data_IF_961617977201
#
_entry.id   IF_961617977201
#
_cell.length_a   1.000
_cell.length_b   1.000
_cell.length_c   1.000
_cell.angle_alpha   90.00
_cell.angle_beta   90.00
_cell.angle_gamma   90.00
#
_symmetry.space_group_name_H-M   'P 1'
#
loop_
_entity.id
_entity.type
_entity.pdbx_description
1 polymer ?
#
# COMPACT_ATOMS: atom_id res chain seq x y z
N UNK A 1 50.85 -30.70 -44.42
CA UNK A 1 49.42 -31.42 -44.04
C UNK A 1 48.60 -30.35 -42.85
N UNK A 2 48.61 -29.43 -42.88
CA UNK A 2 47.92 -28.30 -41.74
C UNK A 2 46.53 -28.82 -42.35
N UNK A 3 45.38 -29.15 -41.39
CA UNK A 3 44.16 -29.68 -41.56
C UNK A 3 42.91 -28.47 -41.33
N UNK A 4 42.18 -27.85 -41.54
CA UNK A 4 41.56 -26.33 -41.26
C UNK A 4 40.84 -26.82 -40.33
N UNK A 5 40.33 -26.14 -39.46
CA UNK A 5 40.37 -26.06 -37.67
C UNK A 5 38.75 -25.32 -37.80
N UNK A 6 38.79 -23.99 -38.84
CA UNK A 6 37.90 -23.49 -39.13
C UNK A 6 36.53 -23.89 -39.54
N UNK A 7 36.05 -25.22 -40.21
CA UNK A 7 34.90 -25.61 -40.89
C UNK A 7 33.99 -25.85 -39.79
N UNK A 8 34.94 -26.47 -38.70
CA UNK A 8 34.00 -27.19 -37.09
C UNK A 8 32.95 -26.49 -36.35
N UNK A 9 33.20 -25.23 -36.74
CA UNK A 9 32.25 -24.09 -35.75
C UNK A 9 31.15 -24.17 -36.48
N UNK A 10 31.05 -23.90 -37.86
CA UNK A 10 29.87 -23.44 -38.53
C UNK A 10 28.65 -24.79 -38.57
N UNK A 11 29.05 -26.06 -38.49
CA UNK A 11 28.07 -27.13 -38.12
C UNK A 11 27.03 -27.28 -36.83
N UNK A 12 27.77 -26.34 -35.78
CA UNK A 12 26.82 -26.42 -35.00
C UNK A 12 26.15 -25.76 -34.56
N UNK A 13 26.00 -24.67 -35.51
CA UNK A 13 24.39 -23.61 -35.37
C UNK A 13 23.82 -23.75 -36.53
N UNK A 14 23.75 -24.46 -37.12
CA UNK A 14 22.71 -24.55 -38.85
C UNK A 14 21.54 -25.55 -38.05
N UNK A 15 22.09 -25.90 -37.03
CA UNK A 15 20.79 -27.47 -36.51
C UNK A 15 19.49 -26.65 -36.45
N UNK A 16 18.63 -27.13 -36.86
CA UNK A 16 17.17 -27.17 -36.33
C UNK A 16 16.85 -27.10 -34.63
N UNK A 17 16.13 -26.65 -34.06
CA UNK A 17 15.97 -26.21 -32.88
C UNK A 17 15.16 -27.27 -32.15
N UNK A 18 14.88 -28.24 -32.94
CA UNK A 18 14.47 -29.87 -32.05
C UNK A 18 15.11 -30.60 -31.79
N UNK A 19 16.56 -30.51 -32.34
CA UNK A 19 18.09 -31.60 -32.79
C UNK A 19 19.01 -30.92 -31.83
N UNK A 20 18.85 -29.70 -31.04
CA UNK A 20 20.01 -28.90 -30.23
C UNK A 20 19.26 -29.95 -28.98
N UNK A 21 20.94 -29.92 -28.06
CA UNK A 21 20.35 -30.77 -27.15
C UNK A 21 19.98 -29.78 -26.10
N UNK A 22 19.04 -30.16 -25.19
CA UNK A 22 18.22 -29.33 -23.79
C UNK A 22 19.81 -28.09 -23.12
N UNK A 23 19.34 -27.45 -23.01
CA UNK A 23 20.40 -26.38 -22.54
C UNK A 23 20.34 -26.82 -20.61
N UNK A 24 21.40 -27.35 -19.98
CA UNK A 24 21.42 -27.51 -18.89
C UNK A 24 22.30 -29.49 -18.98
N UNK A 25 22.71 -29.80 -20.42
CA UNK A 25 22.95 -31.40 -20.14
C UNK A 25 24.64 -30.84 -19.81
N UNK A 26 25.02 -30.22 -18.54
CA UNK A 26 26.54 -30.11 -18.41
C UNK A 26 26.59 -30.13 -16.91
N UNK A 27 25.68 -29.45 -16.54
CA UNK A 27 25.94 -29.43 -15.00
C UNK A 27 25.30 -30.58 -14.38
N UNK A 28 26.32 -31.21 -13.67
CA UNK A 28 25.83 -32.35 -12.91
C UNK A 28 25.05 -32.12 -11.46
N UNK A 29 24.33 -31.80 -11.20
CA UNK A 29 23.33 -31.62 -9.82
C UNK A 29 23.51 -32.83 -9.05
N UNK A 30 23.68 -32.76 -7.95
CA UNK A 30 23.49 -33.60 -7.49
C UNK A 30 22.01 -33.40 -6.91
N UNK A 31 20.61 -34.31 -6.58
CA UNK A 31 19.30 -34.87 -6.35
C UNK A 31 18.92 -34.40 -5.05
N UNK A 32 18.32 -33.34 -5.24
CA UNK A 32 17.65 -33.10 -3.44
C UNK A 32 17.02 -34.37 -3.29
N UNK A 33 17.01 -35.27 -2.45
CA UNK A 33 15.80 -36.43 -1.48
C UNK A 33 14.47 -35.67 -0.84
N UNK A 34 13.86 -35.85 -1.64
CA UNK A 34 12.46 -35.14 -1.19
C UNK A 34 12.04 -36.46 0.28
N UNK A 35 12.32 -35.67 1.45
CA UNK A 35 11.92 -36.44 2.29
C UNK A 35 10.28 -36.16 2.90
N UNK A 36 9.11 -36.95 2.74
CA UNK A 36 7.84 -36.86 3.19
C UNK A 36 7.53 -36.34 4.49
N UNK A 37 6.77 -35.55 4.92
CA UNK A 37 6.76 -34.78 6.09
C UNK A 37 6.08 -35.87 7.13
N UNK A 38 6.33 -36.01 8.00
CA UNK A 38 5.59 -37.39 8.88
C UNK A 38 4.59 -36.66 9.43
N UNK A 39 3.45 -38.10 9.77
CA UNK A 39 1.84 -37.64 10.10
C UNK A 39 1.46 -36.92 10.99
N UNK A 40 0.52 -36.23 10.63
CA UNK A 40 -0.20 -35.09 12.28
C UNK A 40 -0.96 -35.82 12.44
N UNK A 41 -0.47 -36.28 14.01
CA UNK A 41 -1.04 -36.99 15.28
C UNK A 41 -0.34 -36.61 16.31
N UNK A 42 -0.02 -35.84 17.23
CA UNK A 42 0.10 -35.48 18.85
C UNK A 42 -1.09 -34.60 19.48
N UNK A 43 -2.02 -35.51 19.02
CA UNK A 43 -3.68 -34.37 19.75
C UNK A 43 -3.09 -34.34 21.20
N UNK A 44 -2.40 -33.55 22.09
CA UNK A 44 -2.88 -32.98 22.87
C UNK A 44 -3.84 -32.94 24.04
N UNK A 45 -4.67 -33.98 24.42
CA UNK A 45 -5.80 -33.56 24.88
C UNK A 45 -5.73 -32.62 26.19
N UNK A 46 -6.74 -32.13 26.60
CA UNK A 46 -7.40 -30.91 27.54
C UNK A 46 -7.05 -31.74 28.74
N UNK A 47 -6.46 -31.18 29.66
CA UNK A 47 -6.90 -31.38 31.36
C UNK A 47 -6.84 -30.13 31.86
N UNK A 48 -8.51 -29.27 32.04
CA UNK A 48 -8.82 -28.22 32.79
C UNK A 48 -9.32 -29.21 33.66
N UNK A 49 -8.77 -28.92 34.92
CA UNK A 49 -8.85 -29.03 36.72
C UNK A 49 -10.70 -28.37 36.38
N UNK A 50 -11.27 -29.00 36.72
CA UNK A 50 -12.44 -28.48 37.11
C UNK A 50 -12.51 -28.20 38.95
N UNK A 51 -11.73 -27.62 39.47
CA UNK A 51 -11.73 -27.12 40.77
C UNK A 51 -12.95 -25.73 40.99
N UNK A 52 -14.16 -26.00 41.80
CA UNK A 52 -14.53 -25.67 42.60
C UNK A 52 -15.54 -24.43 42.40
N UNK A 53 -16.29 -24.24 42.24
CA UNK A 53 -17.26 -22.81 42.00
C UNK A 53 -16.76 -22.50 43.28
N UNK A 54 -15.99 -21.01 43.36
CA UNK A 54 -15.38 -20.53 44.50
C UNK A 54 -16.54 -20.01 46.08
N UNK A 55 -15.96 -20.23 46.88
CA UNK A 55 -17.25 -19.24 47.63
C UNK A 55 -16.88 -17.71 47.88
N UNK A 56 -16.57 -16.85 46.49
CA UNK A 56 -16.30 -15.85 46.27
C UNK A 56 -17.58 -15.74 45.78
N UNK A 57 -18.02 -16.44 44.77
CA UNK A 57 -19.53 -16.27 43.74
C UNK A 57 -20.38 -16.14 44.68
N UNK A 58 -20.91 -16.90 46.08
CA UNK A 58 -21.88 -16.94 46.79
C UNK A 58 -21.69 -15.66 47.50
N UNK A 59 -20.52 -14.82 48.15
CA UNK A 59 -20.04 -13.94 49.00
C UNK A 59 -20.34 -12.58 48.05
N UNK A 60 -20.58 -13.03 46.70
CA UNK A 60 -20.62 -11.69 45.79
C UNK A 60 -22.14 -11.47 45.44
N UNK A 61 -23.20 -12.89 45.61
CA UNK A 61 -24.56 -12.74 45.41
C UNK A 61 -25.30 -12.63 46.86
N UNK A 62 -24.57 -12.75 47.76
CA UNK A 62 -25.28 -12.15 49.17
C UNK A 62 -24.64 -10.50 49.61
N UNK A 63 -23.47 -10.15 48.87
CA UNK A 63 -23.42 -8.70 49.45
C UNK A 63 -23.46 -7.86 48.41
N UNK A 64 -23.32 -8.09 47.23
CA UNK A 64 -24.44 -7.96 46.42
C UNK A 64 -25.73 -8.06 45.39
N UNK A 65 -26.27 -8.05 46.23
CA UNK A 65 -27.75 -8.41 45.89
C UNK A 65 -28.87 -7.74 45.56
N UNK A 66 -28.67 -7.23 44.29
CA UNK A 66 -30.11 -7.44 43.82
C UNK A 66 -31.01 -7.77 43.38
N UNK A 67 -32.26 -7.35 44.00
CA UNK A 67 -33.28 -8.09 44.08
C UNK A 67 -33.25 -9.12 42.83
N UNK A 68 -34.20 -10.11 42.89
CA UNK A 68 -34.42 -10.73 41.80
C UNK A 68 -36.29 -9.87 41.58
N UNK A 69 -36.54 -9.21 40.86
CA UNK A 69 -37.29 -8.46 40.19
C UNK A 69 -37.60 -9.36 38.93
N UNK A 70 -38.86 -9.70 39.16
CA UNK A 70 -39.67 -10.51 37.61
C UNK A 70 -39.46 -9.32 36.61
N UNK A 71 -38.52 -9.39 35.94
CA UNK A 71 -38.09 -8.56 34.47
C UNK A 71 -38.21 -9.78 33.52
N UNK A 72 -39.71 -9.49 33.64
CA UNK A 72 -40.08 -9.83 31.91
C UNK A 72 -39.37 -9.86 30.94
N UNK A 73 -39.23 -10.40 30.23
CA UNK A 73 -38.32 -10.69 29.46
C UNK A 73 -38.41 -9.56 28.20
N UNK A 74 -37.57 -8.77 28.32
CA UNK A 74 -36.40 -7.44 27.21
C UNK A 74 -35.20 -7.99 27.63
N UNK A 75 -35.10 -9.24 26.36
CA UNK A 75 -33.68 -9.65 25.95
C UNK A 75 -33.01 -8.34 25.51
N UNK A 76 -31.99 -7.11 26.19
CA UNK A 76 -31.00 -6.48 25.72
C UNK A 76 -31.30 -7.53 24.02
N UNK A 77 -31.10 -6.78 23.20
CA UNK A 77 -31.30 -6.72 21.96
C UNK A 77 -29.59 -6.92 21.40
N UNK A 78 -28.87 -7.46 21.50
CA UNK A 78 -27.30 -7.36 21.49
C UNK A 78 -27.72 -7.87 19.51
N UNK A 79 -27.16 -6.82 18.82
CA UNK A 79 -26.75 -6.93 17.23
C UNK A 79 -25.93 -7.69 17.32
N UNK A 80 -25.91 -9.03 16.07
CA UNK A 80 -24.80 -9.71 15.36
C UNK A 80 -24.07 -9.55 15.53
N UNK A 81 -24.04 -7.99 14.73
CA UNK A 81 -22.79 -7.59 14.17
C UNK A 81 -21.55 -6.89 14.61
N UNK A 82 -22.29 -5.79 15.31
CA UNK A 82 -21.51 -5.22 16.25
C UNK A 82 -21.50 -5.30 17.39
N UNK A 83 -22.51 -6.30 18.47
CA UNK A 83 -22.05 -6.89 19.21
C UNK A 83 -22.29 -5.91 20.47
N UNK A 84 -23.19 -4.54 20.51
CA UNK A 84 -23.83 -3.91 20.87
C UNK A 84 -25.18 -3.94 21.46
N UNK A 85 -25.78 -3.38 22.62
CA UNK A 85 -26.77 -3.30 23.06
C UNK A 85 -27.67 -2.58 22.03
N UNK A 86 -28.84 -2.96 21.65
CA UNK A 86 -29.69 -2.36 21.25
C UNK A 86 -30.44 -1.14 21.22
N UNK A 87 -30.88 -1.56 23.00
CA UNK A 87 -32.31 -1.30 23.73
C UNK A 87 -31.80 -0.03 24.00
N UNK A 88 -30.70 0.64 23.91
CA UNK A 88 -29.60 2.01 24.28
C UNK A 88 -29.77 3.01 24.01
N UNK A 89 -30.64 3.03 22.45
CA UNK A 89 -30.49 4.04 21.77
C UNK A 89 -32.15 4.80 21.23
N UNK A 90 -32.89 5.50 21.00
CA UNK A 90 -33.47 6.35 20.94
C UNK A 90 -33.68 5.86 19.12
N UNK A 91 -32.59 5.71 18.79
CA UNK A 91 -32.68 6.25 17.32
C UNK A 91 -32.47 4.79 16.55
N UNK A 92 -32.69 4.45 15.65
CA UNK A 92 -32.54 3.03 14.78
C UNK A 92 -30.86 2.82 15.25
N UNK A 93 -30.23 1.95 15.72
CA UNK A 93 -29.08 1.88 15.98
C UNK A 93 -28.43 1.46 14.35
N UNK A 94 -28.77 0.48 13.55
CA UNK A 94 -28.86 0.08 12.21
C UNK A 94 -28.49 1.70 11.60
N UNK A 95 -28.93 2.82 11.77
CA UNK A 95 -28.25 3.91 10.94
C UNK A 95 -26.88 4.83 11.49
N UNK A 96 -26.88 3.91 13.18
CA UNK A 96 -25.50 4.53 13.67
C UNK A 96 -24.46 4.73 13.14
N UNK A 97 -23.63 5.41 13.34
CA UNK A 97 -21.94 5.42 12.01
C UNK A 97 -21.84 4.19 12.63
N UNK A 98 -21.30 3.90 14.25
CA UNK A 98 -20.61 2.76 14.39
C UNK A 98 -21.12 1.65 14.24
N UNK A 99 -22.71 1.23 14.13
CA UNK A 99 -22.92 0.32 13.26
C UNK A 99 -22.80 0.24 11.74
N UNK A 100 -22.70 1.11 10.91
CA UNK A 100 -22.39 1.25 9.53
C UNK A 100 -21.01 0.86 9.08
N UNK A 101 -20.11 1.46 10.17
CA UNK A 101 -18.64 1.39 10.17
C UNK A 101 -18.58 -0.26 10.35
N UNK A 102 -18.85 -1.01 11.11
CA UNK A 102 -18.83 -2.45 11.50
C UNK A 102 -19.35 -3.35 10.77
N UNK A 103 -20.26 -3.14 10.03
CA UNK A 103 -20.37 -3.95 9.10
C UNK A 103 -19.32 -4.17 7.98
N UNK A 104 -19.53 -5.47 7.29
CA UNK A 104 -18.39 -6.27 6.36
C UNK A 104 -19.07 -5.52 5.12
N UNK A 105 -18.17 -4.47 4.85
CA UNK A 105 -18.30 -3.62 3.68
C UNK A 105 -17.75 -4.35 2.08
N UNK A 106 -18.87 -4.71 1.27
CA UNK A 106 -18.45 -4.67 0.13
C UNK A 106 -17.19 -3.50 -0.21
N UNK A 107 -16.00 -4.15 -0.29
CA UNK A 107 -15.54 -3.14 -1.33
C UNK A 107 -16.34 -3.03 -2.91
N UNK A 108 -15.63 -1.75 -3.31
CA UNK A 108 -15.85 -1.31 -4.69
C UNK A 108 -15.40 -2.23 -5.82
N UNK A 109 -15.99 -2.31 -6.70
CA UNK A 109 -15.17 -3.35 -7.62
C UNK A 109 -14.72 -3.16 -8.73
N UNK A 110 -13.48 -4.18 -8.73
CA UNK A 110 -12.37 -3.37 -9.60
C UNK A 110 -12.46 -3.07 -10.79
N UNK A 111 -11.65 -1.71 -11.11
CA UNK A 111 -11.76 -1.08 -12.73
C UNK A 111 -11.68 -1.86 -13.70
N UNK A 112 -10.89 -2.98 -13.74
CA UNK A 112 -10.35 -4.00 -14.63
C UNK A 112 -11.87 -4.04 -15.64
N UNK A 113 -11.55 -4.04 -16.63
CA UNK A 113 -12.72 -5.22 -17.67
C UNK A 113 -12.80 -6.12 -17.64
N UNK A 114 -14.02 -6.79 -17.62
CA UNK A 114 -13.87 -8.38 -16.78
C UNK A 114 -13.84 -9.00 -18.52
N UNK A 115 -14.33 -8.32 -19.80
CA UNK A 115 -14.24 -9.00 -20.79
C UNK A 115 -12.91 -9.06 -21.64
N UNK A 116 -11.73 -8.64 -20.86
CA UNK A 116 -10.47 -8.67 -21.54
C UNK A 116 -9.97 -10.56 -21.51
N UNK A 117 -9.40 -10.72 -22.27
CA UNK A 117 -8.75 -11.92 -22.48
C UNK A 117 -8.31 -12.65 -21.04
N UNK A 118 -7.17 -12.10 -20.74
CA UNK A 118 -6.82 -11.91 -19.12
C UNK A 118 -7.09 -12.28 -18.01
N UNK A 119 -8.00 -11.54 -17.97
CA UNK A 119 -8.93 -11.32 -17.13
C UNK A 119 -9.72 -13.12 -16.60
N UNK A 120 -10.00 -13.12 -18.19
CA UNK A 120 -11.35 -14.60 -18.93
C UNK A 120 -10.49 -15.30 -18.47
N UNK A 121 -9.49 -15.73 -18.30
CA UNK A 121 -8.59 -16.58 -18.28
C UNK A 121 -8.16 -17.23 -16.99
N UNK A 122 -7.61 -16.00 -16.38
CA UNK A 122 -7.51 -15.87 -14.56
C UNK A 122 -9.06 -16.61 -13.86
N UNK A 123 -10.37 -15.62 -14.70
CA UNK A 123 -11.69 -16.06 -13.81
C UNK A 123 -12.11 -17.66 -14.47
N UNK A 124 -11.65 -18.19 -15.25
CA UNK A 124 -12.07 -19.61 -15.28
C UNK A 124 -10.76 -20.52 -14.83
N UNK A 125 -9.96 -20.04 -14.34
CA UNK A 125 -8.80 -20.83 -12.94
C UNK A 125 -9.57 -20.75 -12.25
N UNK A 126 -10.62 -19.84 -11.73
CA UNK A 126 -11.00 -19.52 -10.47
C UNK A 126 -10.76 -18.26 -9.48
N UNK A 127 -9.86 -17.60 -9.94
CA UNK A 127 -8.82 -16.53 -9.42
C UNK A 127 -10.65 -15.25 -9.64
N UNK A 128 -10.96 -14.73 -8.47
CA UNK A 128 -11.76 -14.11 -8.13
C UNK A 128 -11.12 -12.33 -8.13
N UNK A 129 -11.56 -11.28 -8.82
CA UNK A 129 -11.38 -10.30 -9.19
C UNK A 129 -11.39 -8.87 -7.92
N UNK A 130 -12.68 -9.08 -7.49
CA UNK A 130 -13.16 -8.53 -5.85
C UNK A 130 -13.12 -9.22 -4.95
N UNK A 131 -12.59 -10.37 -4.90
CA UNK A 131 -12.00 -10.65 -3.68
C UNK A 131 -10.74 -9.82 -3.18
N UNK A 132 -9.98 -9.29 -3.73
CA UNK A 132 -8.86 -8.80 -3.21
C UNK A 132 -7.89 -9.48 -2.79
N UNK A 133 -7.69 -10.67 -3.15
CA UNK A 133 -6.54 -11.48 -2.93
C UNK A 133 -5.25 -11.98 -3.58
N UNK A 134 -4.16 -12.07 -3.33
CA UNK A 134 -3.00 -12.77 -4.32
C UNK A 134 -3.51 -13.97 -5.15
N UNK A 135 -2.53 -14.19 -5.84
CA UNK A 135 -2.81 -15.48 -6.73
C UNK A 135 -1.85 -16.32 -5.89
N UNK A 136 -2.11 -17.66 -5.51
CA UNK A 136 -1.58 -18.73 -4.89
C UNK A 136 -2.62 -19.88 -4.29
N UNK A 137 -2.01 -20.37 -3.38
CA UNK A 137 -3.27 -21.70 -2.61
C UNK A 137 -3.76 -21.06 -1.70
N UNK A 138 -3.23 -20.24 -0.74
CA UNK A 138 -3.68 -19.33 0.20
C UNK A 138 -3.93 -18.27 0.24
N UNK A 139 -4.03 -17.73 -1.69
CA UNK A 139 -4.33 -16.14 -1.93
C UNK A 139 -3.36 -15.05 -1.57
N UNK A 140 -2.24 -15.53 -1.55
CA UNK A 140 -1.68 -14.73 -0.80
C UNK A 140 -0.50 -13.91 -1.57
N UNK A 141 -0.41 -14.30 -2.35
CA UNK A 141 0.39 -13.96 -3.45
C UNK A 141 0.79 -12.25 -3.68
N UNK A 142 1.52 -11.79 -4.62
CA UNK A 142 1.44 -10.38 -4.58
C UNK A 142 0.38 -10.03 -5.93
N UNK A 143 -0.57 -8.86 -5.16
CA UNK A 143 -1.82 -8.35 -6.09
C UNK A 143 -1.03 -7.45 -6.94
N UNK A 144 -0.51 -6.68 -6.88
CA UNK A 144 0.31 -5.68 -7.58
C UNK A 144 1.89 -5.93 -8.51
N UNK A 145 1.90 -5.03 -9.78
CA UNK A 145 3.33 -5.37 -10.39
C UNK A 145 3.70 -4.60 -9.14
N UNK A 146 5.20 -5.40 -9.42
CA UNK A 146 6.65 -4.65 -8.62
C UNK A 146 6.89 -3.54 -9.60
N UNK A 147 6.46 -2.52 -8.51
CA UNK A 147 7.44 -0.90 -9.22
C UNK A 147 9.20 -0.83 -9.19
N UNK A 148 9.66 -1.56 -10.63
CA UNK A 148 11.19 -1.07 -10.41
C UNK A 148 11.46 0.23 -11.01
N UNK A 149 12.71 0.18 -9.81
CA UNK A 149 13.61 2.13 -10.12
C UNK A 149 14.25 1.79 -11.41
N UNK A 150 14.14 2.76 -12.14
CA UNK A 150 14.99 3.12 -13.17
C UNK A 150 16.46 3.23 -13.01
N UNK A 151 17.15 2.46 -13.32
CA UNK A 151 18.96 2.53 -13.16
C UNK A 151 19.43 3.70 -14.22
N UNK A 152 19.13 4.91 -14.10
CA UNK A 152 19.99 6.16 -15.23
C UNK A 152 21.39 6.41 -14.93
N UNK A 153 22.09 5.78 -14.03
CA UNK A 153 23.48 5.63 -13.36
C UNK A 153 24.09 4.81 -14.50
N UNK A 154 25.14 4.98 -15.16
CA UNK A 154 26.54 4.09 -15.83
C UNK A 154 27.39 3.31 -14.97
N UNK A 155 27.18 3.57 -13.96
CA UNK A 155 27.83 3.02 -12.56
C UNK A 155 27.66 1.41 -12.66
N UNK A 156 28.56 0.57 -12.84
CA UNK A 156 28.61 -1.05 -11.71
C UNK A 156 27.31 -1.17 -11.24
N UNK A 157 26.40 -2.23 -11.03
CA UNK A 157 25.57 -2.68 -10.34
C UNK A 157 26.46 -2.94 -8.48
N UNK A 158 26.30 -2.22 -7.78
CA UNK A 158 26.82 -2.67 -6.23
C UNK A 158 27.80 -1.34 -5.95
N UNK A 159 28.12 -0.54 -7.43
CA UNK A 159 29.15 0.61 -6.95
C UNK A 159 27.97 2.00 -5.90
N UNK A 160 28.81 2.39 -5.08
CA UNK A 160 28.21 2.97 -3.86
C UNK A 160 28.16 4.63 -4.32
N UNK A 161 26.98 5.22 -4.39
CA UNK A 161 27.00 6.26 -4.75
C UNK A 161 27.12 7.05 -3.58
N UNK A 162 28.25 8.17 -2.87
CA UNK A 162 27.52 8.49 -1.64
C UNK A 162 26.32 9.38 -1.70
N UNK A 163 25.41 8.75 -0.27
CA UNK A 163 24.42 9.44 -0.75
C UNK A 163 24.16 10.93 -0.91
N UNK A 164 23.57 11.44 -1.61
CA UNK A 164 23.40 13.51 -1.54
C UNK A 164 22.94 13.60 -0.35
N UNK A 165 23.65 14.26 0.61
CA UNK A 165 23.24 14.65 1.40
C UNK A 165 21.52 15.34 1.12
N UNK A 166 20.26 14.90 1.99
CA UNK A 166 19.34 15.51 1.57
C UNK A 166 19.14 17.09 2.45
N UNK A 167 19.43 18.10 1.39
CA UNK A 167 19.27 19.40 1.93
C UNK A 167 18.02 19.51 2.69
N UNK A 168 18.04 19.41 3.68
CA UNK A 168 16.53 19.35 4.09
C UNK A 168 15.68 20.52 3.97
N UNK A 169 14.77 20.49 3.01
CA UNK A 169 13.89 21.84 2.72
C UNK A 169 13.30 22.28 3.69
N UNK A 170 14.07 23.61 4.31
CA UNK A 170 13.89 24.31 5.48
C UNK A 170 12.02 24.69 4.89
N UNK A 171 11.16 24.25 5.79
CA UNK A 171 9.83 24.85 5.43
C UNK A 171 9.51 26.68 5.97
N UNK A 172 9.63 26.91 5.29
CA UNK A 172 9.33 28.52 5.92
C UNK A 172 8.13 28.75 6.28
N UNK A 173 7.90 28.54 7.77
CA UNK A 173 6.52 28.92 8.27
C UNK A 173 5.60 29.97 7.28
N UNK A 174 4.56 29.46 6.87
CA UNK A 174 3.32 30.51 6.53
C UNK A 174 3.00 31.40 7.79
N UNK A 175 2.85 32.47 7.54
CA UNK A 175 2.46 33.66 8.75
C UNK A 175 1.22 33.47 9.16
N UNK A 176 0.72 33.17 10.14
CA UNK A 176 -0.09 32.63 10.93
C UNK A 176 -1.10 34.18 11.09
N UNK A 177 -0.80 35.14 11.36
CA UNK A 177 -1.42 36.20 12.04
C UNK A 177 -1.87 37.06 10.68
N UNK A 178 -2.86 37.81 10.59
CA UNK A 178 -3.23 38.46 9.94
C UNK A 178 -2.58 39.90 9.96
N UNK A 179 -2.18 40.38 10.19
CA UNK A 179 -0.87 41.76 9.90
C UNK A 179 0.08 41.43 8.97
N UNK A 180 0.52 39.99 9.67
CA UNK A 180 1.82 39.41 8.81
C UNK A 180 1.56 38.69 7.52
N UNK A 181 0.25 38.46 7.67
CA UNK A 181 -0.42 37.91 5.98
C UNK A 181 -0.15 39.21 5.28
N UNK A 182 -0.68 40.36 5.73
CA UNK A 182 -0.94 41.10 4.91
C UNK A 182 0.41 42.04 4.30
N UNK A 183 1.61 42.29 5.34
CA UNK A 183 3.06 42.18 4.83
C UNK A 183 3.66 41.09 3.93
N UNK A 184 2.94 40.00 4.23
CA UNK A 184 4.04 38.68 3.18
C UNK A 184 3.25 39.06 1.98
N UNK A 185 1.91 39.27 1.68
CA UNK A 185 1.61 39.71 0.37
C UNK A 185 2.38 41.47 -0.27
N UNK A 186 2.31 42.07 0.87
CA UNK A 186 2.56 43.33 0.23
C UNK A 186 4.33 42.92 -0.24
N UNK A 187 5.33 42.67 0.64
CA UNK A 187 6.07 42.31 -0.04
C UNK A 187 6.68 41.07 -1.18
N UNK A 188 5.68 40.24 -1.90
CA UNK A 188 5.57 39.14 -2.66
C UNK A 188 4.86 40.26 -3.87
N UNK A 189 4.52 41.07 -3.84
CA UNK A 189 3.84 42.13 -4.55
C UNK A 189 5.11 42.74 -5.17
N UNK A 190 5.58 43.59 -4.45
CA UNK A 190 7.14 44.40 -4.64
C UNK A 190 8.18 43.32 -5.31
N UNK A 191 8.18 42.28 -4.50
CA UNK A 191 8.99 41.35 -5.46
C UNK A 191 8.95 40.79 -6.57
N UNK A 192 7.31 40.44 -6.94
CA UNK A 192 6.96 40.42 -8.52
C UNK A 192 6.73 41.87 -9.16
N UNK A 193 6.57 42.76 -8.97
CA UNK A 193 7.09 44.05 -9.49
C UNK A 193 8.64 44.15 -9.80
N UNK A 194 9.55 44.31 -9.21
CA UNK A 194 10.99 43.97 -9.18
C UNK A 194 11.39 43.09 -10.57
N UNK A 195 10.73 41.77 -10.09
CA UNK A 195 11.22 40.89 -11.65
C UNK A 195 10.29 41.07 -12.78
N UNK A 196 9.50 41.42 -12.52
CA UNK A 196 8.56 42.22 -13.98
C UNK A 196 9.38 43.21 -14.12
N UNK A 197 10.08 44.30 -13.41
CA UNK A 197 10.76 44.95 -14.09
C UNK A 197 12.36 44.66 -14.67
N UNK A 198 12.45 43.84 -13.99
CA UNK A 198 13.80 43.09 -14.57
C UNK A 198 13.81 42.40 -15.51
N UNK A 199 12.61 41.36 -15.79
CA UNK A 199 12.80 40.54 -17.26
C UNK A 199 12.11 41.42 -18.29
N UNK A 200 11.36 42.06 -18.16
CA UNK A 200 10.53 43.00 -19.11
C UNK A 200 10.97 44.08 -19.30
N UNK A 201 11.70 44.95 -18.04
CA UNK A 201 12.13 46.54 -18.02
C UNK A 201 13.08 46.74 -19.36
N UNK A 202 13.14 47.33 -20.72
CA UNK A 202 13.84 47.55 -21.45
C UNK A 202 14.60 48.32 -20.90
N UNK A 203 16.24 48.63 -20.05
CA UNK A 203 16.62 49.40 -19.84
C UNK A 203 16.58 50.96 -20.11
N UNK A 204 16.57 50.74 -22.00
CA UNK A 204 16.92 52.23 -22.86
C UNK A 204 15.34 52.66 -22.84
N UNK A 205 14.00 51.67 -22.65
CA UNK A 205 12.58 52.67 -22.49
C UNK A 205 12.48 53.20 -21.42
N UNK A 206 12.85 52.49 -20.40
CA UNK A 206 12.20 52.85 -18.88
C UNK A 206 13.42 54.56 -18.72
N UNK A 207 14.56 54.80 -19.59
CA UNK A 207 15.38 56.12 -19.33
C UNK A 207 14.13 57.00 -20.05
N UNK A 208 13.58 56.77 -20.98
CA UNK A 208 13.30 57.61 -21.96
C UNK A 208 11.96 57.80 -21.12
N UNK A 209 11.09 56.26 -20.40
CA UNK A 209 9.78 56.75 -19.92
C UNK A 209 9.91 57.35 -18.65
N UNK A 210 11.02 57.24 -18.04
CA UNK A 210 11.18 58.17 -16.76
C UNK A 210 11.93 59.60 -16.97
N UNK A 211 11.46 60.27 -17.45
CA UNK A 211 12.13 61.14 -18.27
C UNK A 211 13.10 61.96 -17.10
N UNK A 212 14.11 62.79 -17.19
CA UNK A 212 15.10 63.31 -16.42
C UNK A 212 14.57 64.72 -16.65
N UNK A 213 13.42 65.25 -15.76
CA UNK A 213 12.80 66.35 -15.83
C UNK A 213 13.45 67.98 -16.14
N UNK A 214 14.18 67.38 -17.40
CA UNK A 214 15.01 68.63 -18.05
C UNK A 214 14.88 68.41 -19.25
N UNK A 215 13.28 68.33 -20.42
CA UNK A 215 13.03 68.57 -21.29
C UNK A 215 12.32 69.82 -20.90
N UNK A 216 12.70 71.07 -21.17
CA UNK A 216 12.15 72.21 -21.01
C UNK A 216 11.01 72.65 -21.90
N UNK A 217 9.80 73.20 -21.27
CA UNK A 217 9.29 74.25 -22.05
C UNK A 217 8.76 75.25 -20.86
#
# INVERSE_FOLDING_TARGET
MQRDKESEFDEEFDVPLHHKRPFGAGIKRKNIKFVRAQDPDAGLSTAITSTSTSLGDLYASVVLASKPEEKAKEAAQICSDCGLDVSSTTQPHELALAHQVSLRHTQPPSALDRSRMGVRTLTSQGWDLDAHEGLGRENDGMRYPIKVKEKNNKLGLGATIPKPEEKKKEYKPYPVSRKDLKKHRAKERQQHESLQREIFGRVDVESYLRGDGNDGL
#
